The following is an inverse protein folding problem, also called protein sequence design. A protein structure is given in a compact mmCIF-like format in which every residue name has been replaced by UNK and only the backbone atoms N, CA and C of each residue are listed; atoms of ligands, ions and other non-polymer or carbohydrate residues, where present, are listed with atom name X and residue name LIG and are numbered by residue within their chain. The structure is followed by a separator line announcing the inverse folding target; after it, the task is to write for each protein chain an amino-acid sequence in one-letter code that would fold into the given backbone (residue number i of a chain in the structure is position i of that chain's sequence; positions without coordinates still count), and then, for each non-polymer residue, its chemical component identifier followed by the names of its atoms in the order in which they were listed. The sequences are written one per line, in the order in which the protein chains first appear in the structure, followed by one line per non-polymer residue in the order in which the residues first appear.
data_IF_965465884705
#
_entry.id   IF_965465884705
#
_cell.length_a   1.000
_cell.length_b   1.000
_cell.length_c   1.000
_cell.angle_alpha   90.00
_cell.angle_beta   90.00
_cell.angle_gamma   90.00
#
_symmetry.space_group_name_H-M   'P 1'
#
loop_
_entity.id
_entity.type
_entity.pdbx_description
1 polymer ?
#
# COMPACT_ATOMS: atom_id res chain seq x y z
N UNK A 1 9.57 19.97 2.30
CA UNK A 1 10.92 19.19 2.04
C UNK A 1 10.76 19.71 0.31
N UNK A 2 11.93 20.86 0.03
CA UNK A 2 12.27 20.46 -1.44
C UNK A 2 12.33 19.40 -2.46
N UNK A 3 11.66 19.46 -3.16
CA UNK A 3 12.27 18.30 -3.76
C UNK A 3 12.70 18.89 -5.30
N UNK A 4 14.15 18.79 -4.90
CA UNK A 4 15.48 19.15 -5.99
C UNK A 4 15.16 17.81 -6.94
N UNK A 5 14.71 18.59 -7.95
CA UNK A 5 14.94 17.72 -8.92
C UNK A 5 16.17 17.83 -10.06
N UNK A 6 16.79 17.15 -9.36
CA UNK A 6 18.37 17.54 -9.96
C UNK A 6 18.51 17.30 -11.39
N UNK A 7 19.25 17.97 -11.98
CA UNK A 7 19.31 18.30 -14.05
C UNK A 7 18.33 19.21 -14.62
N UNK A 8 16.91 19.32 -14.36
CA UNK A 8 16.32 20.19 -15.20
C UNK A 8 14.76 20.79 -14.52
N UNK A 9 15.52 21.96 -15.50
CA UNK A 9 14.34 23.42 -14.85
C UNK A 9 13.17 23.18 -15.24
N UNK A 10 12.42 22.54 -14.67
CA UNK A 10 10.99 22.58 -15.31
C UNK A 10 9.30 23.69 -14.66
N UNK A 11 9.11 23.45 -16.08
CA UNK A 11 8.10 24.37 -16.10
C UNK A 11 7.01 23.66 -15.76
N UNK A 12 5.98 23.65 -14.70
CA UNK A 12 5.11 23.17 -14.40
C UNK A 12 3.50 24.02 -15.12
N UNK A 13 2.68 23.75 -15.83
CA UNK A 13 1.56 24.56 -16.20
C UNK A 13 0.69 23.70 -16.13
N UNK A 14 -0.79 23.70 -15.40
CA UNK A 14 -1.80 23.27 -15.03
C UNK A 14 -2.77 23.11 -16.64
N UNK A 15 -2.78 21.83 -17.04
CA UNK A 15 -3.79 22.25 -18.45
C UNK A 15 -5.12 20.73 -18.29
N UNK A 16 -6.21 21.61 -18.50
CA UNK A 16 -7.75 21.03 -18.46
C UNK A 16 -7.77 19.89 -19.44
N UNK A 17 -8.28 18.83 -19.10
CA UNK A 17 -8.45 17.08 -19.24
C UNK A 17 -8.69 17.40 -20.98
N UNK A 18 -9.55 18.27 -21.47
CA UNK A 18 -10.34 18.22 -22.88
C UNK A 18 -8.98 18.92 -23.48
N UNK A 19 -8.13 19.42 -23.09
CA UNK A 19 -7.19 19.87 -23.84
C UNK A 19 -5.66 19.23 -24.08
N UNK A 20 -5.44 17.91 -23.54
CA UNK A 20 -4.28 17.36 -23.27
C UNK A 20 -4.74 15.92 -24.24
N UNK A 21 -4.27 16.15 -25.78
CA UNK A 21 -4.96 15.78 -26.95
C UNK A 21 -3.78 14.73 -26.99
N UNK A 22 -2.21 14.44 -26.45
CA UNK A 22 -1.40 13.07 -26.36
C UNK A 22 -2.26 12.74 -24.66
N UNK A 23 -2.17 11.49 -25.06
CA UNK A 23 -2.30 10.62 -23.49
C UNK A 23 -0.95 10.04 -23.44
N UNK A 24 -0.43 10.23 -22.48
CA UNK A 24 1.21 10.05 -21.37
C UNK A 24 1.67 8.74 -22.25
N UNK A 25 2.11 8.61 -23.33
CA UNK A 25 3.05 7.04 -23.85
C UNK A 25 4.37 7.00 -23.04
N UNK A 26 4.64 8.14 -22.68
CA UNK A 26 6.52 8.57 -22.54
C UNK A 26 6.55 7.76 -20.58
N UNK A 27 5.26 7.38 -20.01
CA UNK A 27 5.47 6.38 -19.00
C UNK A 27 5.55 4.99 -19.41
N UNK A 28 5.17 4.40 -20.43
CA UNK A 28 5.23 3.03 -20.74
C UNK A 28 6.23 2.56 -21.71
N UNK A 29 7.01 3.09 -22.75
CA UNK A 29 7.87 2.44 -23.33
C UNK A 29 9.34 2.74 -22.83
N UNK A 30 9.62 1.62 -22.68
CA UNK A 30 11.56 1.40 -22.34
C UNK A 30 11.83 0.99 -23.35
N UNK A 31 12.84 1.94 -24.07
CA UNK A 31 13.79 2.17 -25.00
C UNK A 31 14.37 1.02 -24.91
N UNK A 32 15.18 -0.46 -25.64
CA UNK A 32 15.61 -1.36 -25.62
C UNK A 32 17.41 -0.51 -24.89
N UNK A 33 17.58 -0.62 -24.21
CA UNK A 33 18.80 -0.65 -22.72
C UNK A 33 20.26 -1.01 -23.98
N UNK A 34 20.76 -0.41 -24.66
CA UNK A 34 21.86 -1.21 -24.87
C UNK A 34 22.78 -0.19 -24.52
N UNK A 35 23.03 -0.49 -22.94
CA UNK A 35 24.37 0.14 -21.81
C UNK A 35 24.56 -1.19 -20.50
N UNK A 36 25.46 -1.27 -20.47
CA UNK A 36 25.69 -2.47 -19.74
C UNK A 36 25.84 -1.03 -18.56
N UNK A 37 25.16 -1.78 -17.30
CA UNK A 37 24.67 -0.41 -16.31
C UNK A 37 23.53 -1.39 -15.27
N UNK A 38 24.14 -1.59 -13.80
CA UNK A 38 24.01 -1.98 -13.03
C UNK A 38 22.13 -2.73 -13.09
N UNK A 39 22.22 -3.58 -12.52
CA UNK A 39 21.11 -4.34 -11.99
C UNK A 39 19.70 -3.60 -11.33
N UNK A 40 18.35 -3.72 -11.86
CA UNK A 40 17.30 -3.03 -11.30
C UNK A 40 17.43 -3.18 -9.97
N UNK A 41 17.52 -2.10 -9.49
CA UNK A 41 16.70 -1.48 -7.95
C UNK A 41 15.82 -0.93 -8.13
N UNK A 42 14.80 -2.09 -7.60
CA UNK A 42 13.38 -1.24 -7.14
C UNK A 42 13.67 -0.60 -6.01
N UNK A 43 13.90 0.64 -6.59
CA UNK A 43 14.09 1.94 -5.94
C UNK A 43 12.20 2.14 -5.54
N UNK A 44 11.62 1.25 -4.13
CA UNK A 44 10.19 2.17 -3.76
C UNK A 44 10.87 2.95 -2.82
N UNK A 45 10.72 4.10 -4.18
CA UNK A 45 10.67 5.09 -3.69
C UNK A 45 9.69 5.65 -2.54
N UNK A 46 9.84 5.15 -1.03
CA UNK A 46 9.13 5.83 0.02
C UNK A 46 10.02 5.34 0.85
N UNK A 47 10.76 6.54 1.29
CA UNK A 47 11.07 7.39 2.56
C UNK A 47 12.36 6.14 3.86
N UNK A 48 12.99 4.83 3.13
CA UNK A 48 13.89 4.07 3.65
C UNK A 48 15.18 5.08 3.86
N UNK A 49 15.74 5.84 3.82
CA UNK A 49 17.01 7.10 3.75
C UNK A 49 16.70 8.20 5.46
N UNK A 50 15.19 8.24 5.69
CA UNK A 50 14.95 8.88 6.71
C UNK A 50 14.85 8.10 8.17
N UNK A 51 15.00 6.62 8.01
CA UNK A 51 14.80 5.64 8.55
C UNK A 51 16.31 5.73 9.86
N UNK A 52 17.48 6.19 8.78
CA UNK A 52 18.71 6.30 10.01
C UNK A 52 18.94 7.48 10.50
N UNK A 53 17.48 8.40 10.82
CA UNK A 53 17.92 9.13 11.60
C UNK A 53 17.10 9.34 12.85
N UNK A 54 15.97 8.41 12.89
CA UNK A 54 14.64 7.90 13.60
C UNK A 54 15.55 7.07 14.21
N UNK A 55 16.31 5.89 13.73
CA UNK A 55 16.59 5.01 14.52
C UNK A 55 17.36 5.48 15.86
N UNK A 56 18.01 6.37 15.82
CA UNK A 56 18.48 6.62 16.97
C UNK A 56 17.69 7.37 18.63
N UNK A 57 16.05 7.99 17.62
CA UNK A 57 15.13 8.49 18.90
C UNK A 57 14.54 7.24 19.05
N UNK A 58 14.18 5.67 18.48
CA UNK A 58 13.81 4.31 18.76
C UNK A 58 14.77 4.12 19.70
N UNK A 59 16.47 4.25 20.40
CA UNK A 59 17.38 3.85 21.16
C UNK A 59 16.91 4.46 22.55
N UNK A 60 16.16 5.38 22.60
CA UNK A 60 15.65 6.10 24.28
C UNK A 60 14.10 5.62 24.75
N UNK A 61 13.47 4.82 23.98
CA UNK A 61 12.67 4.14 24.63
C UNK A 61 12.57 3.54 26.06
N UNK A 62 12.38 3.76 27.08
CA UNK A 62 12.13 2.67 28.14
C UNK A 62 11.67 1.68 28.32
N UNK A 63 10.29 1.66 27.76
CA UNK A 63 9.92 0.41 27.26
C UNK A 63 10.36 -1.00 26.98
N UNK A 64 11.27 -0.49 25.62
CA UNK A 64 11.89 -1.79 25.16
C UNK A 64 13.27 -2.23 26.01
N UNK A 65 13.63 -1.57 26.87
CA UNK A 65 14.68 -2.07 27.98
C UNK A 65 14.84 -3.17 28.27
N UNK A 66 13.78 -4.28 29.01
CA UNK A 66 13.20 -5.25 29.46
C UNK A 66 13.40 -6.28 28.38
N UNK A 67 12.95 -6.10 27.31
CA UNK A 67 12.63 -7.02 26.10
C UNK A 67 14.59 -7.23 25.71
N UNK A 68 14.90 -5.80 25.74
CA UNK A 68 16.47 -5.53 25.08
C UNK A 68 17.60 -6.62 25.94
N UNK A 69 16.97 -6.38 27.55
CA UNK A 69 18.24 -7.47 28.46
C UNK A 69 17.27 -8.74 28.42
N UNK A 70 16.35 -9.21 28.25
CA UNK A 70 16.03 -10.53 27.89
C UNK A 70 16.86 -11.03 26.67
N UNK A 71 16.37 -10.52 25.56
CA UNK A 71 17.45 -10.76 24.28
C UNK A 71 18.69 -10.70 24.56
N UNK A 72 19.44 -10.11 25.36
CA UNK A 72 21.20 -10.17 25.39
C UNK A 72 21.61 -10.98 26.72
N UNK A 73 20.80 -11.06 27.88
CA UNK A 73 20.94 -12.01 28.79
C UNK A 73 20.42 -13.62 28.26
N UNK A 74 19.63 -13.48 27.96
CA UNK A 74 19.05 -15.17 27.41
C UNK A 74 17.32 -14.94 27.84
N UNK A 75 16.47 -16.01 27.65
CA UNK A 75 15.05 -16.16 27.10
C UNK A 75 15.42 -17.03 28.56
N UNK A 76 14.78 -17.26 29.17
CA UNK A 76 14.03 -17.93 30.66
C UNK A 76 13.18 -19.17 29.86
N UNK A 77 13.62 -20.50 30.19
CA UNK A 77 12.60 -21.41 29.65
C UNK A 77 11.36 -21.74 29.82
N UNK A 78 10.83 -20.80 30.60
CA UNK A 78 9.58 -20.69 30.80
C UNK A 78 8.75 -19.55 30.29
N UNK A 79 7.57 -19.08 29.66
CA UNK A 79 7.15 -17.68 29.50
C UNK A 79 6.48 -16.75 29.96
N UNK A 80 6.03 -17.59 31.40
CA UNK A 80 5.46 -17.26 32.79
C UNK A 80 6.64 -16.10 33.56
N UNK A 81 8.21 -16.52 33.25
CA UNK A 81 8.69 -15.87 34.13
C UNK A 81 9.49 -15.19 33.23
N UNK A 82 9.40 -14.58 32.05
CA UNK A 82 10.03 -13.29 30.75
C UNK A 82 9.08 -12.48 31.97
N UNK A 83 9.21 -10.99 31.57
CA UNK A 83 9.32 -9.43 31.83
C UNK A 83 7.72 -9.87 30.72
N UNK A 84 6.48 -9.13 31.12
CA UNK A 84 5.44 -8.59 30.49
C UNK A 84 5.48 -8.45 28.81
N UNK A 85 6.06 -7.79 28.92
CA UNK A 85 6.54 -7.08 27.78
C UNK A 85 7.40 -8.21 26.30
N UNK A 86 8.35 -9.18 27.11
CA UNK A 86 9.05 -10.13 26.34
C UNK A 86 8.20 -11.28 25.96
N UNK A 87 7.23 -11.15 26.71
CA UNK A 87 5.89 -12.33 26.73
C UNK A 87 5.28 -12.02 24.91
N UNK A 88 4.89 -11.00 25.05
CA UNK A 88 4.48 -10.62 23.49
C UNK A 88 5.28 -10.78 22.33
N UNK A 89 6.42 -11.24 22.57
CA UNK A 89 7.66 -11.52 20.95
C UNK A 89 8.28 -13.19 21.51
N UNK A 90 7.45 -13.82 22.69
CA UNK A 90 7.92 -15.15 22.77
C UNK A 90 7.61 -16.14 21.60
N UNK A 91 6.94 -15.83 20.57
CA UNK A 91 6.45 -16.99 19.35
C UNK A 91 7.76 -16.69 18.74
N UNK A 92 8.92 -15.76 18.46
CA UNK A 92 9.47 -15.41 17.76
C UNK A 92 10.84 -15.25 17.94
N UNK A 93 11.22 -14.77 19.60
CA UNK A 93 11.74 -15.24 20.21
C UNK A 93 13.33 -15.01 19.97
N UNK A 94 13.67 -16.24 19.39
CA UNK A 94 14.87 -16.68 18.47
C UNK A 94 15.20 -16.26 17.27
N UNK A 95 14.37 -15.14 16.84
CA UNK A 95 14.86 -14.44 15.52
C UNK A 95 15.13 -13.10 15.74
N UNK A 96 14.96 -12.96 17.26
CA UNK A 96 15.51 -11.33 17.75
C UNK A 96 16.50 -11.23 17.99
N UNK A 97 16.94 -10.13 17.50
CA UNK A 97 18.24 -9.35 17.60
C UNK A 97 18.31 -7.99 18.06
N UNK A 98 19.77 -8.04 18.31
CA UNK A 98 19.69 -6.43 18.92
C UNK A 98 21.00 -6.04 17.89
N UNK A 99 20.71 -4.60 17.26
CA UNK A 99 21.63 -4.22 16.54
C UNK A 99 21.81 -2.73 16.98
N UNK A 100 22.92 -1.91 17.37
CA UNK A 100 23.03 -0.34 17.56
C UNK A 100 22.10 -0.04 18.65
N UNK A 101 21.95 -1.33 19.82
CA UNK A 101 20.61 -0.84 20.75
C UNK A 101 19.00 -1.07 20.31
N UNK A 102 19.06 -1.28 18.91
CA UNK A 102 17.93 -1.24 18.53
C UNK A 102 17.79 -3.24 18.17
N UNK A 103 16.27 -2.84 18.47
CA UNK A 103 15.78 -4.89 18.17
C UNK A 103 15.03 -5.07 16.93
N UNK A 104 15.91 -5.65 16.01
CA UNK A 104 15.52 -6.72 14.71
C UNK A 104 14.98 -7.86 15.29
N UNK A 105 13.52 -8.42 14.52
CA UNK A 105 12.49 -9.65 14.84
C UNK A 105 12.74 -9.89 12.99
N UNK A 106 14.14 -10.72 12.62
CA UNK A 106 14.48 -11.08 11.47
C UNK A 106 14.98 -9.58 10.75
N UNK A 107 14.59 -9.46 9.61
CA UNK A 107 14.87 -7.80 8.99
C UNK A 107 14.16 -6.38 8.93
N UNK A 108 12.79 -6.53 10.44
CA UNK A 108 12.08 -5.95 10.52
C UNK A 108 12.40 -5.00 11.86
N UNK A 109 12.43 -3.75 12.37
CA UNK A 109 12.39 -2.85 13.13
C UNK A 109 11.50 -3.36 14.37
N UNK A 110 11.47 -3.54 15.52
CA UNK A 110 10.56 -2.98 16.57
C UNK A 110 10.35 -2.04 16.89
N UNK A 111 8.70 -1.16 16.99
CA UNK A 111 8.69 -0.02 17.06
C UNK A 111 8.06 0.15 18.46
N UNK A 112 8.52 0.97 19.62
CA UNK A 112 8.32 1.56 20.62
C UNK A 112 7.10 2.33 20.80
N UNK A 113 5.65 1.80 22.05
CA UNK A 113 4.05 2.42 22.05
C UNK A 113 4.33 4.11 21.96
N UNK A 114 5.73 4.36 22.25
CA UNK A 114 6.18 6.02 21.96
C UNK A 114 5.64 6.62 20.56
N UNK A 115 6.56 5.96 19.68
CA UNK A 115 6.63 6.07 18.22
C UNK A 115 5.57 5.42 17.43
N UNK A 116 4.40 4.76 17.58
CA UNK A 116 3.97 4.27 17.33
C UNK A 116 2.39 5.05 16.71
N UNK A 117 2.09 6.49 17.10
CA UNK A 117 1.27 7.51 16.50
C UNK A 117 1.64 7.95 15.34
N UNK A 118 3.60 8.85 15.47
CA UNK A 118 4.10 9.12 14.21
C UNK A 118 4.15 8.31 13.48
N UNK A 119 4.21 6.82 13.61
CA UNK A 119 4.29 5.61 12.49
C UNK A 119 3.41 5.33 11.89
N UNK A 120 2.39 5.52 12.50
CA UNK A 120 0.62 5.24 11.62
C UNK A 120 0.34 6.38 11.08
N UNK A 121 1.06 7.94 11.72
CA UNK A 121 0.83 8.92 10.68
C UNK A 121 1.62 8.84 9.41
N UNK A 122 2.66 8.41 9.37
CA UNK A 122 3.57 8.16 7.98
C UNK A 122 3.17 7.37 7.48
N UNK A 123 3.05 5.96 7.58
CA UNK A 123 2.48 4.86 6.82
C UNK A 123 1.24 5.09 6.24
N UNK A 124 0.09 5.61 6.66
CA UNK A 124 -1.59 6.33 6.46
C UNK A 124 -0.62 7.20 5.33
N UNK A 125 0.12 8.15 5.68
CA UNK A 125 0.36 9.15 4.52
C UNK A 125 -0.45 9.59 3.42
N UNK A 126 -0.31 8.43 2.42
CA UNK A 126 -0.70 8.18 1.03
C UNK A 126 -2.51 7.71 0.57
N UNK A 127 -3.22 7.19 1.90
CA UNK A 127 -4.59 6.99 1.71
C UNK A 127 -4.82 5.82 1.20
N UNK A 128 -3.53 4.83 1.50
CA UNK A 128 -3.77 3.81 0.45
C UNK A 128 -5.08 2.62 1.06
N UNK A 129 -5.72 3.12 1.86
CA UNK A 129 -6.29 1.88 2.53
C UNK A 129 -5.77 0.91 3.36
N UNK A 130 -6.53 0.69 4.29
CA UNK A 130 -5.83 -0.32 5.51
C UNK A 130 -5.31 -1.53 5.51
N UNK A 131 -5.54 -2.36 4.80
CA UNK A 131 -4.73 -3.73 4.11
C UNK A 131 -3.15 -3.03 3.64
N UNK A 132 -3.25 -2.39 2.38
CA UNK A 132 -2.40 -1.56 2.12
C UNK A 132 -1.15 -1.40 2.45
N UNK A 133 -1.62 -0.33 3.35
CA UNK A 133 -1.03 0.51 4.37
C UNK A 133 -0.49 -0.62 5.60
N UNK A 134 -1.24 -1.37 5.98
CA UNK A 134 -0.44 -2.96 6.41
C UNK A 134 0.74 -4.07 5.92
N UNK A 135 0.16 -4.15 4.30
CA UNK A 135 0.97 -4.65 3.81
C UNK A 135 2.30 -3.81 3.43
N UNK A 136 2.56 -2.42 3.51
CA UNK A 136 3.71 -1.50 3.42
C UNK A 136 4.18 -1.40 4.29
N UNK A 137 3.68 -1.42 6.00
CA UNK A 137 4.14 -1.15 7.47
C UNK A 137 5.14 -2.72 7.35
N UNK A 138 4.46 -3.82 7.07
CA UNK A 138 5.47 -5.17 7.56
C UNK A 138 6.24 -5.74 7.08
N UNK A 139 6.68 -4.83 6.06
CA UNK A 139 7.88 -5.28 5.19
C UNK A 139 9.64 -4.86 6.11
N UNK A 140 9.34 -3.62 6.72
CA UNK A 140 10.25 -2.83 7.91
C UNK A 140 9.67 -3.16 8.94
N UNK A 141 8.72 -2.75 9.59
CA UNK A 141 8.46 -2.30 10.54
C UNK A 141 7.34 -3.70 11.68
N UNK A 142 7.62 -3.70 12.68
CA UNK A 142 6.93 -4.42 13.22
C UNK A 142 6.48 -4.10 14.92
N UNK A 143 5.13 -4.35 15.87
CA UNK A 143 4.77 -4.58 16.99
C UNK A 143 3.97 -5.11 16.74
N UNK A 144 3.86 -6.12 18.39
CA UNK A 144 2.19 -6.66 18.51
C UNK A 144 1.41 -5.99 17.86
N UNK A 145 -0.14 -6.63 17.53
CA UNK A 145 -1.48 -5.84 16.93
C UNK A 145 -1.05 -4.70 16.27
N UNK A 146 -0.04 -4.99 15.43
CA UNK A 146 0.42 -3.58 14.45
C UNK A 146 -0.66 -3.61 13.09
N UNK A 147 -1.32 -4.84 12.53
CA UNK A 147 -2.56 -4.82 11.56
C UNK A 147 -3.77 -4.29 12.19
N UNK A 148 -4.32 -4.42 13.53
CA UNK A 148 -5.37 -4.19 14.34
C UNK A 148 -5.15 -2.51 14.34
N UNK A 149 -3.83 -2.25 14.89
CA UNK A 149 -3.46 -1.14 15.19
C UNK A 149 -3.82 -0.04 14.01
N UNK A 150 -3.58 -0.07 12.73
CA UNK A 150 -3.24 0.69 11.25
C UNK A 150 -4.57 0.18 11.09
N UNK A 151 -5.45 -0.73 11.00
CA UNK A 151 -7.02 -0.86 10.48
C UNK A 151 -7.83 0.27 11.36
N UNK A 152 -7.39 0.75 12.58
CA UNK A 152 -7.99 1.17 13.42
C UNK A 152 -7.75 2.77 13.03
N UNK A 153 -6.46 2.67 12.71
CA UNK A 153 -6.28 4.38 12.91
C UNK A 153 -6.96 4.92 11.17
N UNK A 154 -6.81 4.21 10.28
CA UNK A 154 -7.18 4.19 8.92
C UNK A 154 -9.05 4.51 8.78
N UNK A 155 -9.30 3.54 9.74
CA UNK A 155 -10.91 3.47 10.16
C UNK A 155 -11.60 5.29 10.78
N UNK A 156 -10.33 5.81 11.41
CA UNK A 156 -11.09 7.18 11.38
C UNK A 156 -10.44 8.38 10.77
N UNK A 157 -9.83 8.19 9.59
CA UNK A 157 -9.48 9.28 8.74
C UNK A 157 -10.76 9.89 8.22
N UNK A 158 -11.28 10.56 7.99
CA UNK A 158 -12.20 11.64 7.13
C UNK A 158 -11.86 11.36 5.78
N UNK A 159 -10.65 11.82 5.73
CA UNK A 159 -10.21 11.34 4.16
C UNK A 159 -10.71 10.35 3.31
N UNK A 160 -10.43 9.28 4.05
CA UNK A 160 -10.46 8.28 4.02
C UNK A 160 -12.06 7.15 3.70
N UNK A 161 -12.92 7.89 4.83
CA UNK A 161 -14.12 7.46 4.65
C UNK A 161 -15.08 8.38 4.05
N UNK A 162 -14.57 9.96 3.47
CA UNK A 162 -15.08 10.40 2.33
C UNK A 162 -15.29 9.50 0.98
N UNK A 163 -14.19 8.85 0.56
CA UNK A 163 -13.95 8.14 -0.73
C UNK A 163 -14.22 6.76 -0.59
N UNK A 164 -14.60 6.33 0.98
CA UNK A 164 -14.54 4.72 1.26
C UNK A 164 -15.22 4.62 -0.09
N UNK A 165 -15.26 2.95 -0.84
CA UNK A 165 -16.02 2.37 -1.28
C UNK A 165 -17.35 1.71 -0.76
N UNK A 166 -18.03 2.80 -1.03
CA UNK A 166 -19.22 2.93 -0.54
C UNK A 166 -20.26 2.66 -1.82
N UNK A 167 -20.31 1.37 -2.27
CA UNK A 167 -21.61 0.60 -2.83
C UNK A 167 -20.98 -1.09 -2.88
N UNK A 168 -22.34 -1.71 -2.42
CA UNK A 168 -21.97 -3.16 -2.81
C UNK A 168 -22.21 -3.12 -4.59
N UNK A 169 -21.35 -3.79 -5.14
CA UNK A 169 -21.75 -3.73 -7.09
C UNK A 169 -23.20 -4.46 -7.12
N UNK A 170 -24.25 -3.50 -7.70
CA UNK A 170 -25.25 -3.94 -7.97
C UNK A 170 -25.31 -5.33 -8.38
N UNK A 171 -26.54 -6.51 -8.19
CA UNK A 171 -26.66 -7.14 -8.47
C UNK A 171 -27.07 -7.36 -9.74
N UNK A 172 -26.18 -8.08 -10.95
CA UNK A 172 -26.17 -8.21 -12.27
C UNK A 172 -28.11 -8.67 -12.69
N UNK A 173 -28.97 -8.01 -12.78
CA UNK A 173 -30.32 -8.22 -13.16
C UNK A 173 -30.20 -9.35 -14.91
N UNK A 174 -30.97 -10.49 -14.49
CA UNK A 174 -31.04 -10.96 -15.85
C UNK A 174 -32.04 -10.66 -16.22
N UNK A 175 -32.63 -9.91 -17.34
CA UNK A 175 -33.66 -10.21 -17.89
C UNK A 175 -34.56 -11.14 -18.71
N UNK A 176 -35.39 -11.16 -18.90
CA UNK A 176 -36.59 -12.46 -18.88
C UNK A 176 -35.78 -12.76 -20.44
N UNK A 177 -36.05 -14.15 -20.64
CA UNK A 177 -35.74 -14.44 -21.57
C UNK A 177 -36.79 -14.10 -22.54
N UNK A 178 -36.91 -14.02 -24.58
CA UNK A 178 -38.11 -13.91 -25.30
C UNK A 178 -38.34 -14.73 -25.82
N UNK A 179 -39.32 -14.94 -25.78
CA UNK A 179 -40.20 -16.44 -26.12
C UNK A 179 -41.06 -16.09 -28.02
N UNK A 180 -40.78 -15.59 -28.52
CA UNK A 180 -40.59 -15.54 -29.74
C UNK A 180 -40.10 -14.52 -30.59
N UNK A 181 -39.42 -14.85 -31.99
CA UNK A 181 -38.60 -13.16 -32.32
C UNK A 181 -39.05 -12.41 -32.50
N UNK A 182 -38.47 -10.58 -32.42
CA UNK A 182 -38.53 -9.80 -32.47
C UNK A 182 -39.57 -8.85 -31.15
N UNK A 183 -39.33 -9.88 -30.26
CA UNK A 183 -39.82 -9.55 -28.75
C UNK A 183 -38.97 -8.62 -28.15
N UNK A 184 -37.69 -8.76 -28.01
CA UNK A 184 -36.80 -7.76 -27.31
C UNK A 184 -35.65 -7.98 -28.57
N UNK A 185 -35.49 -6.16 -28.32
CA UNK A 185 -34.26 -6.11 -29.37
C UNK A 185 -33.15 -5.32 -28.97
N UNK A 186 -31.76 -5.19 -28.98
CA UNK A 186 -31.01 -4.63 -28.21
C UNK A 186 -30.28 -3.41 -29.43
N UNK A 187 -29.94 -2.21 -29.49
CA UNK A 187 -29.89 -1.52 -30.74
C UNK A 187 -28.43 -0.60 -29.97
N UNK A 188 -27.68 -0.73 -30.72
CA UNK A 188 -26.59 0.54 -30.46
C UNK A 188 -26.06 0.70 -32.05
N UNK A 189 -25.15 1.92 -31.59
CA UNK A 189 -24.77 2.90 -32.59
C UNK A 189 -23.51 2.60 -32.39
N UNK A 190 -22.63 1.94 -33.73
CA UNK A 190 -21.16 2.32 -33.46
C UNK A 190 -20.44 2.69 -35.17
N UNK A 191 -19.25 3.37 -35.35
CA UNK A 191 -18.48 3.58 -35.89
C UNK A 191 -17.59 3.31 -36.77
N UNK A 192 -17.18 2.19 -37.94
CA UNK A 192 -16.16 1.89 -38.43
C UNK A 192 -15.82 2.57 -39.60
N UNK A 193 -14.61 2.75 -40.08
CA UNK A 193 -13.91 3.43 -41.28
C UNK A 193 -14.81 4.99 -41.90
N UNK A 194 -15.05 5.57 -40.52
CA UNK A 194 -15.51 6.97 -40.64
C UNK A 194 -17.14 6.70 -41.40
N UNK A 195 -17.63 5.43 -41.03
CA UNK A 195 -19.11 5.57 -41.34
C UNK A 195 -19.53 4.94 -40.29
N UNK A 196 -21.01 5.54 -39.90
CA UNK A 196 -21.68 5.07 -39.04
C UNK A 196 -22.99 3.66 -39.16
N UNK A 197 -23.11 2.65 -38.27
CA UNK A 197 -24.22 1.84 -38.48
C UNK A 197 -24.41 1.84 -37.26
N UNK A 198 -25.66 0.88 -37.20
CA UNK A 198 -26.69 1.05 -35.96
C UNK A 198 -26.44 -0.51 -36.42
N UNK A 199 -26.06 -1.51 -35.21
CA UNK A 199 -26.16 -2.84 -34.78
C UNK A 199 -28.09 -2.84 -34.14
N UNK A 200 -28.53 -4.27 -34.46
CA UNK A 200 -29.90 -4.22 -34.34
C UNK A 200 -29.72 -5.94 -34.16
N UNK A 201 -29.82 -6.21 -33.05
CA UNK A 201 -29.41 -7.85 -32.49
C UNK A 201 -31.10 -8.62 -32.36
N UNK A 202 -31.54 -9.22 -32.49
CA UNK A 202 -32.79 -9.89 -31.57
C UNK A 202 -32.54 -11.23 -30.57
N UNK A 203 -32.65 -10.90 -29.40
CA UNK A 203 -31.97 -12.25 -28.22
C UNK A 203 -33.20 -13.11 -28.51
N UNK A 204 -33.98 -13.00 -29.56
CA UNK A 204 -34.64 -14.74 -29.61
C UNK A 204 -33.61 -15.53 -30.80
N UNK A 205 -33.24 -14.88 -31.51
CA UNK A 205 -32.37 -15.94 -32.68
C UNK A 205 -31.07 -15.30 -32.90
N UNK A 206 -30.60 -14.45 -31.96
CA UNK A 206 -29.04 -13.76 -32.05
C UNK A 206 -28.71 -13.25 -32.76
N UNK A 207 -29.84 -12.89 -33.71
CA UNK A 207 -29.50 -12.24 -35.26
C UNK A 207 -28.96 -11.10 -35.43
#
# INVERSE_FOLDING_TARGET
MLMTLQSYDLRVIYKPGPEMFISDTLSRATAGCAGRGTVYQRHAICSLQQEQEDVQHVNQADYLNALKNTVLVGWPDVKEEAPLIAREYWPFRDEISVQNGVLFPGQKVIIPKSLRPEMLTRIHSSHIGGEACYRHAQETLYWPNMQTEIKDFVSTCSTCNAYAHNQQKETMLSHDLPTRPWQILSMDMFTHRQKDYLLIVDHYSDF
#
